data_IF_279665907404
#
_entry.id   IF_279665907404
#
_cell.length_a   1.000
_cell.length_b   1.000
_cell.length_c   1.000
_cell.angle_alpha   90.00
_cell.angle_beta   90.00
_cell.angle_gamma   90.00
#
_symmetry.space_group_name_H-M   'P 1'
#
loop_
_entity.id
_entity.type
_entity.pdbx_description
1 polymer ?
#
# COMPACT_ATOMS: atom_id res chain seq x y z
N UNK A 1 23.75 30.61 -13.58
CA UNK A 1 22.15 29.85 -13.13
C UNK A 1 23.75 29.19 -12.48
N UNK A 2 24.05 28.83 -10.92
CA UNK A 2 25.17 28.58 -10.56
C UNK A 2 24.31 27.03 -9.82
N UNK A 3 24.96 26.20 -9.97
CA UNK A 3 24.18 24.79 -9.14
C UNK A 3 25.24 24.41 -7.86
N UNK A 4 24.36 24.50 -6.65
CA UNK A 4 24.84 23.90 -5.48
C UNK A 4 24.69 22.68 -4.98
N UNK A 5 25.91 22.02 -5.11
CA UNK A 5 25.87 20.22 -4.35
C UNK A 5 25.67 20.95 -2.78
N UNK A 6 24.55 20.34 -2.06
CA UNK A 6 23.99 20.85 -0.85
C UNK A 6 25.30 19.35 0.38
N UNK A 7 25.43 18.51 -0.07
CA UNK A 7 26.16 17.82 0.41
C UNK A 7 28.03 18.40 1.10
N UNK A 8 28.33 18.78 0.49
CA UNK A 8 29.69 19.61 0.36
C UNK A 8 30.04 21.10 -0.07
N UNK A 9 28.63 21.34 -0.39
CA UNK A 9 29.16 23.28 -0.49
C UNK A 9 29.55 23.28 -2.17
N UNK A 10 29.91 22.20 -2.66
CA UNK A 10 30.51 23.04 -4.00
C UNK A 10 29.40 23.71 -5.18
N UNK A 11 29.85 24.34 -5.75
CA UNK A 11 29.11 25.38 -6.97
C UNK A 11 29.57 24.80 -8.30
N UNK A 12 29.16 24.49 -8.85
CA UNK A 12 29.08 24.14 -10.24
C UNK A 12 28.29 25.27 -11.83
N UNK A 13 29.46 25.22 -12.75
CA UNK A 13 28.66 26.17 -13.62
C UNK A 13 27.24 25.50 -14.48
N UNK A 14 27.17 24.45 -14.41
CA UNK A 14 26.04 23.68 -15.27
C UNK A 14 25.54 22.82 -14.57
N UNK A 15 24.21 22.27 -14.56
CA UNK A 15 23.57 21.42 -14.26
C UNK A 15 24.12 19.99 -14.23
N UNK A 16 24.85 19.43 -15.33
CA UNK A 16 25.47 18.52 -15.99
C UNK A 16 26.58 17.81 -14.74
N UNK A 17 27.49 19.44 -14.72
CA UNK A 17 28.25 19.20 -13.48
C UNK A 17 28.11 18.85 -12.42
N UNK A 18 26.79 19.16 -11.98
CA UNK A 18 26.39 18.94 -10.81
C UNK A 18 25.77 17.80 -10.64
N UNK A 19 25.01 16.81 -11.44
CA UNK A 19 25.34 15.79 -11.69
C UNK A 19 25.55 14.98 -11.74
N UNK A 20 26.92 14.59 -12.41
CA UNK A 20 27.97 13.93 -12.48
C UNK A 20 28.58 14.20 -10.75
N UNK A 21 28.96 15.20 -10.57
CA UNK A 21 29.41 15.20 -9.62
C UNK A 21 28.47 14.54 -8.08
N UNK A 22 27.39 14.84 -8.32
CA UNK A 22 26.21 13.77 -7.48
C UNK A 22 27.17 12.28 -6.97
N UNK A 23 27.09 12.11 -9.00
CA UNK A 23 26.77 10.40 -9.16
C UNK A 23 28.23 9.99 -8.85
N UNK A 24 29.49 10.52 -8.46
CA UNK A 24 31.09 10.60 -8.28
C UNK A 24 30.89 9.89 -6.69
N UNK A 25 31.58 8.84 -6.43
CA UNK A 25 31.82 8.72 -4.76
C UNK A 25 32.26 9.81 -4.12
N UNK A 26 32.75 10.83 -4.62
CA UNK A 26 32.91 12.09 -3.68
C UNK A 26 31.93 12.35 -2.56
N UNK A 27 31.13 11.70 -2.20
CA UNK A 27 30.11 11.70 -1.18
C UNK A 27 29.66 10.06 -1.07
N UNK A 28 29.89 9.74 0.79
CA UNK A 28 29.74 8.47 0.84
C UNK A 28 27.90 8.77 1.65
N UNK A 29 27.45 8.06 0.71
CA UNK A 29 26.13 7.92 1.59
C UNK A 29 25.81 7.08 2.39
N UNK A 30 25.47 7.20 3.82
CA UNK A 30 25.96 6.13 4.71
C UNK A 30 24.57 6.21 5.55
N UNK A 31 24.32 4.90 5.79
CA UNK A 31 23.04 4.49 6.29
C UNK A 31 22.95 4.87 8.28
N UNK A 32 22.15 5.96 8.26
CA UNK A 32 21.77 5.80 9.66
C UNK A 32 21.72 5.09 10.83
N UNK A 33 20.85 3.78 10.56
CA UNK A 33 20.62 3.28 10.80
C UNK A 33 21.81 1.59 10.89
N UNK A 34 22.54 1.88 10.32
CA UNK A 34 24.10 0.97 10.38
C UNK A 34 24.53 1.23 9.73
N UNK A 35 26.34 0.73 9.96
CA UNK A 35 27.46 1.08 9.67
C UNK A 35 27.41 0.86 7.94
N UNK A 36 26.57 1.25 7.01
CA UNK A 36 27.12 0.97 5.72
C UNK A 36 26.76 1.97 5.32
N UNK A 37 28.44 2.37 4.24
CA UNK A 37 28.10 3.49 3.23
C UNK A 37 28.05 3.11 1.54
N UNK A 38 27.44 3.56 1.01
CA UNK A 38 26.87 3.49 -0.11
C UNK A 38 27.25 4.81 -1.32
N UNK A 39 28.40 4.30 -2.49
CA UNK A 39 28.72 5.43 -3.25
C UNK A 39 27.83 6.30 -4.16
N UNK A 40 26.45 5.90 -3.74
CA UNK A 40 25.18 6.98 -4.60
C UNK A 40 23.75 7.00 -3.33
N UNK A 41 23.69 8.21 -3.93
CA UNK A 41 22.19 8.03 -3.01
C UNK A 41 20.90 7.21 -3.21
N UNK A 42 21.09 6.42 -4.31
CA UNK A 42 20.00 5.45 -5.26
C UNK A 42 20.71 4.24 -4.81
N UNK A 43 21.56 4.32 -4.40
CA UNK A 43 22.38 2.43 -3.95
C UNK A 43 21.86 2.26 -2.30
N UNK A 44 21.62 3.90 -1.44
CA UNK A 44 21.56 4.20 -0.10
C UNK A 44 19.56 3.54 0.07
N UNK A 45 19.38 4.39 -1.16
CA UNK A 45 17.63 4.32 -1.50
C UNK A 45 16.89 2.84 -1.15
N UNK A 46 17.85 2.22 -2.37
CA UNK A 46 17.59 0.52 -2.35
C UNK A 46 18.06 -0.25 -1.11
N UNK A 47 19.12 -0.22 -0.33
CA UNK A 47 19.27 -0.52 0.66
C UNK A 47 18.15 0.07 1.96
N UNK A 48 17.37 1.08 1.79
CA UNK A 48 16.30 1.59 2.75
C UNK A 48 15.25 0.87 2.63
N UNK A 49 15.17 0.80 1.24
CA UNK A 49 13.95 -0.23 1.02
C UNK A 49 14.58 -2.03 0.25
N UNK A 50 15.38 -2.24 0.78
CA UNK A 50 15.62 -3.77 1.59
C UNK A 50 15.20 -4.19 2.56
N UNK A 51 14.85 -5.85 2.61
CA UNK A 51 14.37 -6.03 4.16
C UNK A 51 15.21 -5.78 4.96
N UNK A 52 16.50 -5.38 4.86
CA UNK A 52 17.14 -5.00 5.98
C UNK A 52 17.02 -4.23 6.47
N UNK A 53 16.06 -3.07 6.13
CA UNK A 53 15.94 -1.84 6.88
C UNK A 53 14.86 -1.25 6.82
N UNK A 54 13.83 -2.02 5.41
CA UNK A 54 11.80 -2.32 5.92
C UNK A 54 11.70 -2.94 7.22
N UNK A 55 11.33 -2.23 8.10
CA UNK A 55 10.88 -2.97 9.49
C UNK A 55 9.89 -4.00 9.06
N UNK A 56 10.15 -5.10 8.40
CA UNK A 56 9.06 -5.86 8.99
C UNK A 56 8.90 -5.62 9.91
N UNK A 57 6.97 -5.33 10.00
CA UNK A 57 6.01 -4.84 10.94
C UNK A 57 5.71 -6.08 11.50
N UNK A 58 6.56 -7.12 12.01
CA UNK A 58 6.27 -8.05 12.70
C UNK A 58 5.87 -7.89 14.16
N UNK A 59 5.07 -6.36 14.42
CA UNK A 59 3.91 -6.51 15.36
C UNK A 59 3.13 -7.94 14.84
N UNK A 60 3.62 -8.89 15.62
CA UNK A 60 2.38 -9.57 15.45
C UNK A 60 1.20 -9.35 15.63
N UNK A 61 0.26 -9.54 14.48
CA UNK A 61 -1.12 -9.02 14.71
C UNK A 61 -1.92 -9.47 15.37
N UNK A 62 -1.95 -8.96 16.39
CA UNK A 62 -2.60 -9.25 17.47
C UNK A 62 -4.54 -9.16 17.32
N UNK A 63 -4.62 -9.06 15.82
CA UNK A 63 -5.92 -8.20 15.70
C UNK A 63 -6.97 -9.77 15.02
N UNK A 64 -7.92 -9.52 14.86
CA UNK A 64 -9.40 -10.45 14.40
C UNK A 64 -8.37 -10.95 13.03
N UNK A 65 -8.15 -12.22 13.01
CA UNK A 65 -7.60 -13.09 11.63
C UNK A 65 -8.56 -12.82 10.87
N UNK A 66 -7.95 -12.63 9.50
CA UNK A 66 -8.56 -12.03 8.29
C UNK A 66 -9.65 -13.52 7.89
N UNK A 67 -9.38 -14.24 8.08
CA UNK A 67 -10.01 -15.72 7.78
C UNK A 67 -11.68 -15.04 8.56
N UNK A 68 -11.73 -14.58 9.74
CA UNK A 68 -13.34 -14.43 10.34
C UNK A 68 -13.79 -13.09 10.04
N UNK A 69 -13.15 -12.24 9.69
CA UNK A 69 -14.10 -10.84 8.86
C UNK A 69 -14.20 -10.96 8.10
N UNK A 70 -13.20 -11.57 6.91
CA UNK A 70 -14.02 -11.59 5.83
C UNK A 70 -14.63 -12.02 5.20
N UNK A 71 -15.75 -13.30 5.75
CA UNK A 71 -16.72 -13.55 5.56
C UNK A 71 -18.14 -12.91 5.94
N UNK A 72 -18.31 -12.36 7.16
CA UNK A 72 -18.69 -11.55 7.42
C UNK A 72 -19.24 -10.00 6.73
N UNK A 73 -18.13 -9.56 6.28
CA UNK A 73 -18.28 -8.79 5.35
C UNK A 73 -18.52 -8.68 4.04
N UNK A 74 -17.79 -10.18 3.64
CA UNK A 74 -18.09 -9.82 2.46
C UNK A 74 -20.18 -10.80 2.39
N UNK A 75 -20.71 -11.37 3.14
CA UNK A 75 -22.02 -11.31 3.32
C UNK A 75 -22.63 -10.14 3.75
N UNK A 76 -22.09 -9.34 4.24
CA UNK A 76 -22.50 -8.01 4.08
C UNK A 76 -23.05 -7.51 3.13
N UNK A 77 -22.11 -7.05 2.30
CA UNK A 77 -22.11 -6.84 1.05
C UNK A 77 -22.99 -7.32 0.28
N UNK A 78 -23.26 -9.12 -0.17
CA UNK A 78 -24.00 -9.41 -1.10
C UNK A 78 -25.61 -9.36 -0.46
N UNK A 79 -25.97 -8.81 1.22
CA UNK A 79 -27.08 -8.81 1.39
C UNK A 79 -27.83 -6.92 1.59
N UNK A 80 -26.57 -5.97 1.35
CA UNK A 80 -26.93 -4.78 1.57
C UNK A 80 -28.36 -4.45 0.86
N UNK A 81 -29.13 -4.83 -0.07
CA UNK A 81 -30.24 -4.37 -0.76
C UNK A 81 -31.59 -4.76 0.11
N UNK A 82 -31.04 -6.00 1.00
CA UNK A 82 -32.16 -6.37 1.78
C UNK A 82 -31.61 -5.55 3.41
N UNK A 83 -31.29 -4.77 3.64
CA UNK A 83 -30.89 -4.19 4.58
C UNK A 83 -30.46 -5.56 6.07
N UNK A 84 -29.28 -6.12 5.57
CA UNK A 84 -29.29 -7.22 7.04
C UNK A 84 -29.10 -6.80 7.75
N UNK A 85 -29.76 -7.07 9.10
CA UNK A 85 -29.60 -7.34 10.30
C UNK A 85 -28.77 -8.10 11.22
N UNK A 86 -28.21 -7.00 11.95
CA UNK A 86 -27.11 -8.25 12.71
C UNK A 86 -26.94 -9.84 13.10
N UNK A 87 -28.46 -9.97 13.29
CA UNK A 87 -28.89 -11.38 13.75
C UNK A 87 -28.91 -12.25 12.07
N UNK A 88 -29.18 -11.58 11.09
CA UNK A 88 -29.25 -12.35 9.81
C UNK A 88 -27.60 -12.72 9.16
N UNK A 89 -27.18 -11.73 9.95
CA UNK A 89 -25.16 -12.33 9.18
C UNK A 89 -24.90 -13.37 10.89
N UNK A 90 -25.17 -13.21 12.11
CA UNK A 90 -24.76 -14.04 12.81
C UNK A 90 -25.53 -15.21 12.05
N UNK A 91 -26.50 -15.60 11.77
CA UNK A 91 -27.16 -16.93 11.40
C UNK A 91 -26.65 -17.36 9.93
N UNK A 92 -25.96 -16.89 9.45
CA UNK A 92 -25.75 -17.47 8.15
C UNK A 92 -24.21 -17.69 8.13
N UNK A 93 -23.38 -16.69 8.71
CA UNK A 93 -21.66 -16.74 9.13
C UNK A 93 -21.18 -17.57 9.89
N UNK A 94 -21.95 -17.48 11.08
CA UNK A 94 -21.61 -18.76 12.41
C UNK A 94 -20.89 -18.05 12.80
N UNK A 95 -20.65 -16.64 13.13
CA UNK A 95 -18.92 -15.82 13.44
C UNK A 95 -19.10 -15.96 15.32
N UNK A 96 -18.44 -15.69 15.61
CA UNK A 96 -17.97 -15.66 17.00
C UNK A 96 -17.52 -13.94 17.28
N UNK A 97 -17.77 -13.18 16.19
CA UNK A 97 -17.36 -12.05 16.80
C UNK A 97 -18.55 -11.59 16.95
N UNK A 98 -18.05 -10.29 17.94
CA UNK A 98 -19.18 -9.38 18.43
C UNK A 98 -19.96 -8.81 17.83
N UNK A 99 -21.44 -8.88 18.30
CA UNK A 99 -22.54 -7.80 17.61
C UNK A 99 -22.14 -6.62 17.43
N UNK A 100 -21.03 -5.74 18.18
CA UNK A 100 -20.72 -4.14 18.01
C UNK A 100 -19.92 -4.12 16.62
N UNK A 101 -19.23 -5.45 16.59
CA UNK A 101 -17.81 -6.01 15.11
C UNK A 101 -18.76 -5.89 14.00
N UNK A 102 -19.70 -6.82 14.34
CA UNK A 102 -20.28 -7.26 13.26
C UNK A 102 -21.21 -6.07 12.60
N UNK A 103 -22.00 -5.47 13.84
CA UNK A 103 -22.60 -3.84 13.11
C UNK A 103 -21.59 -3.07 12.25
N UNK A 104 -21.01 -2.83 13.00
CA UNK A 104 -19.78 -1.94 12.23
C UNK A 104 -19.16 -2.32 10.86
N UNK A 105 -19.29 -3.63 10.65
CA UNK A 105 -18.88 -4.61 9.03
C UNK A 105 -19.70 -4.57 8.25
N UNK A 106 -21.30 -4.02 9.36
CA UNK A 106 -22.31 -4.15 8.22
C UNK A 106 -22.87 -2.54 7.34
N UNK A 107 -21.94 -1.88 8.51
CA UNK A 107 -22.68 -0.58 8.55
C UNK A 107 -21.58 0.36 7.61
N UNK A 108 -20.27 -0.46 7.58
CA UNK A 108 -18.69 -0.24 6.08
C UNK A 108 -19.71 -0.62 4.98
N UNK A 109 -20.06 -1.97 4.81
CA UNK A 109 -20.63 -2.93 3.59
C UNK A 109 -21.79 -1.93 3.14
N UNK A 110 -22.71 -1.27 4.20
CA UNK A 110 -23.71 -0.57 3.38
C UNK A 110 -23.19 0.82 2.57
N UNK A 111 -22.41 1.37 2.98
CA UNK A 111 -21.67 2.79 2.92
C UNK A 111 -20.67 2.63 1.94
N UNK A 112 -20.03 1.69 1.66
CA UNK A 112 -19.39 1.34 0.70
C UNK A 112 -20.06 0.71 -1.06
N UNK A 113 -19.83 1.71 -1.74
CA UNK A 113 -20.84 1.11 -3.20
C UNK A 113 -20.07 0.01 -3.46
N UNK A 114 -21.28 -0.48 -4.48
CA UNK A 114 -21.10 -2.01 -5.09
C UNK A 114 -19.43 -1.79 -5.14
N UNK A 115 -18.82 -2.96 -5.73
CA UNK A 115 -17.50 -3.39 -6.07
C UNK A 115 -17.31 -2.60 -7.35
N UNK A 116 -18.40 -3.10 -8.28
CA UNK A 116 -18.34 -2.76 -9.95
C UNK A 116 -19.49 -1.81 -10.61
N UNK A 117 -19.90 -0.85 -9.87
CA UNK A 117 -21.39 -0.19 -10.76
C UNK A 117 -20.74 1.36 -10.75
N UNK A 118 -19.58 2.13 -9.90
CA UNK A 118 -19.07 3.38 -10.62
C UNK A 118 -18.80 2.93 -11.65
N UNK A 119 -19.27 4.22 -12.59
CA UNK A 119 -18.26 4.51 -14.15
C UNK A 119 -16.92 3.91 -14.23
N UNK A 120 -16.37 4.73 -13.32
CA UNK A 120 -14.58 3.89 -13.08
C UNK A 120 -14.60 2.16 -13.07
N UNK A 121 -15.29 1.89 -11.93
CA UNK A 121 -15.26 0.27 -11.85
C UNK A 121 -15.61 -0.46 -12.92
N UNK A 122 -16.78 0.18 -13.33
CA UNK A 122 -16.86 -0.30 -15.00
C UNK A 122 -15.85 -0.19 -16.23
N UNK A 123 -15.08 0.63 -16.18
CA UNK A 123 -13.97 1.08 -17.00
C UNK A 123 -13.12 0.07 -16.72
N UNK A 124 -12.24 -0.24 -15.60
CA UNK A 124 -11.53 -1.19 -15.11
C UNK A 124 -11.17 -2.29 -15.45
N UNK A 125 -12.62 -2.26 -15.52
CA UNK A 125 -13.51 -4.22 -15.46
C UNK A 125 -12.86 -4.53 -17.27
N UNK A 126 -14.01 -3.64 -17.91
CA UNK A 126 -13.31 -3.53 -19.53
C UNK A 126 -12.16 -3.46 -19.83
N UNK A 127 -11.09 -3.01 -19.48
CA UNK A 127 -9.59 -2.80 -19.57
C UNK A 127 -8.82 -3.95 -19.25
N UNK A 128 -8.86 -4.54 -18.24
CA UNK A 128 -9.03 -6.20 -17.72
C UNK A 128 -9.74 -7.10 -18.76
N UNK A 129 -10.61 -7.05 -19.12
CA UNK A 129 -11.38 -7.97 -19.82
C UNK A 129 -10.56 -7.68 -21.95
N UNK A 130 -10.14 -6.73 -21.95
CA UNK A 130 -9.26 -6.43 -23.31
C UNK A 130 -7.79 -6.99 -23.02
N UNK A 131 -7.56 -6.73 -21.93
CA UNK A 131 -5.85 -7.21 -22.08
C UNK A 131 -5.53 -8.58 -21.68
N UNK A 132 -6.75 -8.84 -21.14
CA UNK A 132 -6.64 -10.56 -21.27
C UNK A 132 -6.78 -11.56 -22.44
N UNK A 133 -7.62 -10.68 -23.17
CA UNK A 133 -7.81 -11.01 -24.76
C UNK A 133 -6.70 -10.48 -25.36
N UNK A 134 -5.75 -10.03 -25.37
CA UNK A 134 -4.59 -9.81 -26.15
C UNK A 134 -3.66 -10.45 -25.60
N UNK A 135 -3.71 -10.26 -24.22
CA UNK A 135 -2.81 -11.83 -24.39
C UNK A 135 -2.78 -13.76 -24.27
N UNK A 136 -4.42 -13.68 -24.94
CA UNK A 136 -4.64 -14.75 -25.43
C UNK A 136 -4.71 -15.47 -27.28
#
# INVERSE_FOLDING_TARGET
MVYGCVPCDRYFGSQHALQQHSDSPAHNFDCDECDKSFGSQHALQQHLDSPAHIPATSAKYIGIPRSVVSPVYGTAIKLRFKQPTVDDILQRTKTELERQIVSALISAALRLLPIDNTPYGIALRTEKHQVKAAEA
#
